data_IF_828476067590
#
_entry.id   IF_828476067590
#
_cell.length_a   1.000
_cell.length_b   1.000
_cell.length_c   1.000
_cell.angle_alpha   90.00
_cell.angle_beta   90.00
_cell.angle_gamma   90.00
#
_symmetry.space_group_name_H-M   'P 1'
#
loop_
_entity.id
_entity.type
_entity.pdbx_description
1 polymer ?
#
# COMPACT_ATOMS: atom_id res chain seq x y z
N UNK A 1 29.17 -89.93 -37.11
CA UNK A 1 29.98 -88.88 -37.51
C UNK A 1 29.14 -87.57 -38.17
N UNK A 2 28.97 -86.26 -37.18
CA UNK A 2 28.28 -85.59 -37.83
C UNK A 2 29.05 -84.29 -36.71
N UNK A 3 30.29 -83.49 -37.78
CA UNK A 3 31.23 -82.59 -37.28
C UNK A 3 30.32 -81.14 -37.83
N UNK A 4 29.87 -80.21 -37.11
CA UNK A 4 30.10 -79.01 -37.53
C UNK A 4 30.51 -77.68 -38.67
N UNK A 5 29.44 -77.45 -38.88
CA UNK A 5 29.08 -75.61 -39.35
C UNK A 5 28.27 -75.04 -38.77
N UNK A 6 28.46 -74.83 -37.84
CA UNK A 6 27.53 -73.21 -37.23
C UNK A 6 28.92 -72.12 -36.56
N UNK A 7 30.05 -71.95 -36.71
CA UNK A 7 30.79 -71.28 -36.03
C UNK A 7 31.37 -70.18 -36.89
N UNK A 8 31.14 -70.60 -38.68
CA UNK A 8 31.77 -69.81 -39.29
C UNK A 8 30.25 -68.25 -39.76
N UNK A 9 29.13 -68.64 -39.22
CA UNK A 9 28.00 -67.22 -39.54
C UNK A 9 28.32 -66.33 -38.57
N UNK A 10 28.38 -66.85 -36.96
CA UNK A 10 28.63 -65.70 -36.12
C UNK A 10 29.19 -65.16 -36.26
N UNK A 11 30.91 -64.95 -36.46
CA UNK A 11 31.75 -64.10 -36.56
C UNK A 11 31.82 -62.86 -38.25
N UNK A 12 31.33 -63.40 -39.19
CA UNK A 12 30.90 -62.62 -40.33
C UNK A 12 29.30 -61.78 -39.49
N UNK A 13 28.76 -62.17 -39.15
CA UNK A 13 27.60 -61.06 -38.17
C UNK A 13 28.03 -59.83 -37.45
N UNK A 14 28.95 -60.50 -36.13
CA UNK A 14 29.52 -59.16 -35.54
C UNK A 14 30.94 -58.62 -36.27
N UNK A 15 31.36 -58.90 -37.56
CA UNK A 15 32.33 -58.03 -38.59
C UNK A 15 31.10 -56.50 -38.77
N UNK A 16 30.06 -56.87 -39.39
CA UNK A 16 29.00 -56.16 -40.50
C UNK A 16 28.32 -55.09 -39.24
N UNK A 17 28.24 -55.71 -38.32
CA UNK A 17 27.43 -54.54 -36.97
C UNK A 17 28.61 -53.46 -36.76
N UNK A 18 29.69 -54.00 -36.24
CA UNK A 18 30.89 -53.31 -36.31
C UNK A 18 31.43 -52.37 -36.93
N UNK A 19 31.06 -52.34 -38.20
CA UNK A 19 31.36 -51.77 -39.16
C UNK A 19 30.27 -50.58 -39.56
N UNK A 20 29.37 -50.94 -39.59
CA UNK A 20 28.02 -49.45 -39.54
C UNK A 20 27.95 -49.22 -37.94
N UNK A 21 28.81 -49.32 -37.27
CA UNK A 21 28.90 -47.92 -36.32
C UNK A 21 30.19 -46.96 -36.31
N UNK A 22 31.09 -47.59 -37.21
CA UNK A 22 32.03 -46.35 -37.47
C UNK A 22 31.89 -45.75 -38.65
N UNK A 23 30.64 -45.46 -39.77
CA UNK A 23 29.84 -44.92 -40.47
C UNK A 23 29.30 -43.55 -39.72
N UNK A 24 28.86 -43.19 -38.11
CA UNK A 24 28.63 -42.36 -37.87
C UNK A 24 29.63 -41.07 -38.05
N UNK A 25 29.99 -40.63 -39.22
CA UNK A 25 30.68 -39.55 -39.90
C UNK A 25 29.56 -37.98 -38.70
N UNK A 26 30.34 -37.43 -37.63
CA UNK A 26 29.19 -36.20 -37.20
C UNK A 26 29.66 -35.73 -38.47
N UNK A 27 28.69 -34.59 -39.37
CA UNK A 27 28.50 -33.92 -40.30
C UNK A 27 28.47 -32.62 -39.61
N UNK A 28 30.91 -31.95 -39.64
CA UNK A 28 30.84 -30.77 -39.16
C UNK A 28 30.11 -30.18 -40.26
N UNK A 29 28.99 -29.28 -39.31
CA UNK A 29 28.23 -28.32 -39.79
C UNK A 29 28.92 -27.35 -39.97
N UNK A 30 28.79 -26.21 -41.58
CA UNK A 30 29.18 -24.92 -42.17
C UNK A 30 30.07 -24.55 -40.96
N UNK A 31 31.12 -24.13 -41.01
CA UNK A 31 31.99 -22.67 -39.41
C UNK A 31 30.95 -22.03 -39.26
N UNK A 32 30.28 -21.30 -38.17
CA UNK A 32 29.83 -20.47 -37.54
C UNK A 32 30.75 -19.39 -37.31
N UNK A 33 30.23 -17.93 -37.97
CA UNK A 33 30.68 -17.12 -37.77
C UNK A 33 31.04 -16.29 -36.56
N UNK A 34 32.04 -15.53 -36.20
CA UNK A 34 32.16 -15.42 -34.75
C UNK A 34 31.41 -14.90 -34.03
N UNK A 35 31.15 -15.29 -33.12
CA UNK A 35 29.85 -14.60 -32.21
C UNK A 35 30.15 -13.05 -32.07
N UNK A 36 29.39 -12.11 -32.09
CA UNK A 36 29.56 -10.99 -31.67
C UNK A 36 28.93 -10.46 -30.10
N UNK A 37 29.25 -11.86 -29.94
CA UNK A 37 28.62 -11.61 -27.42
C UNK A 37 27.06 -10.25 -27.39
N UNK A 38 26.93 -10.02 -28.60
CA UNK A 38 25.06 -8.93 -28.30
C UNK A 38 24.34 -9.58 -28.04
N UNK A 39 24.04 -8.94 -26.32
CA UNK A 39 23.25 -9.07 -25.28
C UNK A 39 22.02 -8.95 -25.77
N UNK A 40 21.10 -10.33 -25.44
CA UNK A 40 19.84 -9.96 -26.06
C UNK A 40 18.88 -9.01 -25.65
N UNK A 41 18.00 -8.31 -26.69
CA UNK A 41 17.18 -7.17 -26.01
C UNK A 41 16.19 -7.46 -24.96
N UNK A 42 16.14 -6.86 -23.84
CA UNK A 42 14.84 -7.24 -22.42
C UNK A 42 13.49 -7.31 -23.53
N UNK A 43 13.06 -7.42 -23.11
CA UNK A 43 11.24 -7.65 -23.57
C UNK A 43 10.57 -7.69 -22.74
N UNK A 44 10.81 -6.95 -21.46
CA UNK A 44 10.33 -7.20 -20.19
C UNK A 44 10.56 -5.39 -19.53
N UNK A 45 10.55 -4.56 -20.31
CA UNK A 45 10.76 -3.47 -20.33
C UNK A 45 8.99 -2.56 -18.92
N UNK A 46 9.19 -1.97 -18.48
CA UNK A 46 7.98 -1.77 -17.62
C UNK A 46 8.63 -0.03 -17.38
N UNK A 47 7.28 0.75 -17.48
CA UNK A 47 7.34 1.90 -17.11
C UNK A 47 6.24 2.50 -16.23
N UNK A 48 6.61 3.18 -14.94
CA UNK A 48 5.37 3.77 -13.86
C UNK A 48 5.51 5.43 -13.93
N UNK A 49 4.99 6.20 -13.94
CA UNK A 49 5.09 7.33 -14.00
C UNK A 49 4.76 7.71 -12.51
N UNK A 50 5.34 8.86 -11.70
CA UNK A 50 4.81 9.43 -10.33
C UNK A 50 5.12 10.76 -10.73
N UNK A 51 4.00 12.11 -10.39
CA UNK A 51 4.42 13.18 -10.69
C UNK A 51 5.13 13.35 -12.10
N UNK A 52 6.30 14.27 -12.27
CA UNK A 52 7.56 14.10 -13.81
C UNK A 52 8.26 13.07 -13.50
N UNK A 53 8.79 12.18 -12.96
CA UNK A 53 8.97 11.15 -12.83
C UNK A 53 9.22 9.75 -13.49
N UNK A 54 9.50 9.34 -14.06
CA UNK A 54 9.20 7.76 -14.98
C UNK A 54 10.57 6.67 -14.42
N UNK A 55 9.70 6.22 -13.80
CA UNK A 55 10.81 5.04 -13.45
C UNK A 55 10.60 3.48 -14.38
N UNK A 56 11.48 3.50 -14.71
CA UNK A 56 12.28 2.40 -16.09
C UNK A 56 12.32 0.79 -15.22
N UNK A 57 12.08 -0.02 -15.29
CA UNK A 57 12.25 -1.50 -14.98
C UNK A 57 12.64 -2.17 -15.60
N UNK A 58 13.33 -3.01 -15.82
CA UNK A 58 13.59 -4.46 -16.82
C UNK A 58 14.59 -5.31 -16.09
N UNK A 59 14.62 -6.74 -17.00
CA UNK A 59 15.52 -7.39 -16.38
C UNK A 59 16.84 -7.49 -17.13
N UNK A 60 18.02 -7.80 -16.76
CA UNK A 60 19.40 -7.43 -17.05
C UNK A 60 19.23 -8.92 -18.23
N UNK A 61 19.59 -8.61 -19.34
CA UNK A 61 20.23 -9.66 -20.07
C UNK A 61 21.10 -10.49 -19.51
N UNK A 62 20.80 -12.35 -19.50
CA UNK A 62 22.03 -13.07 -19.32
C UNK A 62 22.44 -14.17 -19.98
N UNK A 63 21.92 -13.41 -21.57
CA UNK A 63 21.67 -14.55 -22.73
C UNK A 63 22.57 -13.54 -23.94
N UNK A 64 23.29 -14.04 -24.77
CA UNK A 64 23.31 -13.31 -26.25
C UNK A 64 21.97 -13.66 -27.22
N UNK A 65 21.86 -12.81 -28.23
CA UNK A 65 21.08 -13.21 -29.50
C UNK A 65 21.95 -14.58 -29.80
N UNK A 66 22.71 -15.32 -29.83
CA UNK A 66 23.06 -16.75 -30.22
C UNK A 66 22.83 -17.50 -29.16
N UNK A 67 22.09 -16.94 -28.13
CA UNK A 67 21.93 -18.17 -26.88
C UNK A 67 22.97 -18.63 -26.16
N UNK A 68 24.14 -17.85 -26.00
CA UNK A 68 25.18 -18.25 -25.21
C UNK A 68 25.54 -17.64 -24.08
N UNK A 69 25.85 -17.60 -22.79
CA UNK A 69 25.80 -17.07 -21.64
C UNK A 69 26.77 -15.80 -21.81
N UNK A 70 26.27 -14.72 -21.06
CA UNK A 70 26.87 -13.53 -21.11
C UNK A 70 27.92 -13.59 -20.29
N UNK A 71 29.06 -13.14 -20.31
CA UNK A 71 30.56 -13.66 -19.50
C UNK A 71 30.72 -11.93 -18.89
N UNK A 72 30.79 -10.97 -20.05
CA UNK A 72 30.90 -9.47 -19.56
C UNK A 72 29.97 -8.47 -20.03
N UNK A 73 29.18 -8.09 -18.91
CA UNK A 73 28.07 -7.26 -19.27
C UNK A 73 28.73 -5.61 -19.35
N UNK A 74 28.47 -4.62 -20.55
CA UNK A 74 28.27 -3.53 -21.10
C UNK A 74 27.31 -2.94 -20.28
N UNK A 75 27.17 -1.50 -20.63
CA UNK A 75 26.15 -0.84 -20.03
C UNK A 75 24.97 -0.67 -20.62
N UNK A 76 23.91 -0.01 -20.31
CA UNK A 76 22.24 0.15 -20.86
C UNK A 76 22.32 1.45 -21.24
N UNK A 77 21.86 1.43 -22.09
CA UNK A 77 21.47 2.54 -23.13
C UNK A 77 20.00 3.06 -22.83
N UNK A 78 19.70 4.33 -21.93
CA UNK A 78 18.38 5.05 -21.94
C UNK A 78 17.93 5.33 -23.05
N UNK A 79 16.79 5.28 -23.96
CA UNK A 79 16.40 5.84 -24.66
C UNK A 79 15.34 6.83 -24.94
N UNK A 80 14.19 7.56 -24.88
CA UNK A 80 13.63 8.44 -25.11
C UNK A 80 13.33 8.74 -26.41
N UNK A 81 11.96 9.44 -26.91
CA UNK A 81 11.29 10.17 -28.13
C UNK A 81 9.66 10.55 -27.68
N UNK A 82 9.53 11.85 -28.26
CA UNK A 82 8.70 12.03 -28.67
C UNK A 82 7.87 11.13 -29.93
N UNK A 83 8.75 10.51 -30.59
CA UNK A 83 7.62 9.47 -31.43
C UNK A 83 7.43 8.19 -31.13
N UNK A 84 6.17 7.74 -31.48
CA UNK A 84 5.69 6.74 -31.43
C UNK A 84 6.43 5.57 -31.43
N UNK A 85 6.88 5.18 -31.74
CA UNK A 85 7.82 4.42 -32.52
C UNK A 85 9.49 4.72 -32.44
N UNK A 86 10.33 3.65 -31.89
CA UNK A 86 12.11 3.93 -31.81
C UNK A 86 12.39 2.86 -32.39
N UNK A 87 12.65 3.31 -33.68
CA UNK A 87 13.82 1.96 -34.62
C UNK A 87 15.48 1.52 -34.45
N UNK A 88 15.99 2.77 -33.39
CA UNK A 88 16.96 3.04 -32.62
C UNK A 88 17.10 3.92 -32.01
N UNK A 89 18.17 3.66 -30.56
CA UNK A 89 18.57 4.70 -29.70
C UNK A 89 19.22 5.86 -30.48
N UNK A 90 18.80 7.05 -30.36
CA UNK A 90 19.03 7.97 -30.70
C UNK A 90 20.05 8.74 -29.99
N UNK A 91 19.73 9.79 -29.45
CA UNK A 91 20.59 10.29 -28.59
C UNK A 91 20.23 9.57 -27.33
N UNK A 92 21.28 8.74 -26.64
CA UNK A 92 20.46 8.14 -25.11
C UNK A 92 20.52 9.57 -23.98
N UNK A 93 19.64 9.03 -23.14
CA UNK A 93 19.18 9.63 -21.88
C UNK A 93 20.75 9.79 -20.89
N UNK A 94 21.10 8.64 -21.01
CA UNK A 94 22.17 8.36 -19.80
C UNK A 94 22.81 7.14 -20.38
N UNK A 95 23.73 6.53 -20.01
CA UNK A 95 24.45 5.32 -19.91
C UNK A 95 24.14 4.70 -19.11
N UNK A 96 23.51 4.17 -18.25
CA UNK A 96 23.48 3.57 -16.83
C UNK A 96 24.89 2.53 -16.70
N UNK A 97 25.49 2.57 -16.17
CA UNK A 97 26.34 1.51 -16.00
C UNK A 97 25.46 0.50 -15.52
N UNK A 98 26.05 -1.11 -15.57
CA UNK A 98 25.35 -1.99 -15.17
C UNK A 98 25.83 -1.88 -13.58
N UNK A 99 25.39 -1.32 -12.59
CA UNK A 99 24.93 -1.34 -11.18
C UNK A 99 23.99 -2.06 -11.28
N UNK A 100 24.18 -3.71 -10.46
CA UNK A 100 23.49 -4.31 -10.04
C UNK A 100 22.85 -3.55 -9.04
N UNK A 101 22.10 -3.04 -8.62
CA UNK A 101 21.96 -2.66 -6.89
C UNK A 101 21.01 -3.91 -6.27
N UNK A 102 21.27 -4.46 -5.56
CA UNK A 102 20.91 -5.69 -4.75
C UNK A 102 20.03 -4.82 -4.22
N UNK A 103 18.63 -5.73 -4.19
CA UNK A 103 17.59 -5.33 -3.87
C UNK A 103 17.74 -5.42 -2.24
N UNK A 104 17.29 -4.57 -1.14
CA UNK A 104 17.55 -4.66 0.26
C UNK A 104 16.87 -5.70 0.95
N UNK A 105 16.34 -6.67 0.30
CA UNK A 105 15.74 -7.73 0.81
C UNK A 105 16.22 -8.77 0.82
N UNK A 106 17.11 -9.19 0.63
CA UNK A 106 17.84 -11.02 1.31
C UNK A 106 19.15 -10.69 2.30
N UNK A 107 18.90 -10.65 3.24
CA UNK A 107 19.59 -11.24 4.17
C UNK A 107 19.82 -13.15 4.82
N UNK A 108 20.81 -13.39 3.80
CA UNK A 108 20.55 -15.17 3.46
C UNK A 108 21.02 -15.28 5.07
N UNK A 109 20.06 -16.20 5.49
CA UNK A 109 19.91 -17.60 6.64
C UNK A 109 20.67 -18.19 5.97
N UNK A 110 21.76 -19.00 6.20
CA UNK A 110 22.33 -19.98 6.23
C UNK A 110 21.63 -21.54 6.38
N UNK A 111 20.99 -21.78 5.45
CA UNK A 111 20.65 -23.09 5.84
C UNK A 111 20.67 -24.02 5.18
N UNK A 112 21.90 -24.89 5.30
CA UNK A 112 22.64 -25.84 4.27
C UNK A 112 21.62 -27.03 3.75
N UNK A 113 21.08 -27.29 2.64
CA UNK A 113 20.14 -28.64 1.63
C UNK A 113 20.33 -28.21 0.31
N UNK A 114 20.94 -29.32 -0.69
CA UNK A 114 20.95 -29.13 -1.84
C UNK A 114 19.98 -28.94 -2.51
N UNK A 115 19.25 -27.41 -2.58
CA UNK A 115 18.32 -27.34 -3.38
C UNK A 115 18.42 -26.65 -4.96
N UNK A 116 18.35 -27.05 -5.83
CA UNK A 116 18.60 -26.35 -7.42
C UNK A 116 18.20 -25.18 -7.52
N UNK A 117 19.48 -24.12 -7.48
CA UNK A 117 19.29 -22.57 -7.08
C UNK A 117 18.57 -22.62 -8.47
N UNK A 118 17.35 -21.43 -8.49
CA UNK A 118 16.73 -21.13 -9.38
C UNK A 118 17.47 -19.81 -9.13
N UNK A 119 18.18 -19.92 -10.44
CA UNK A 119 18.96 -18.71 -10.91
C UNK A 119 18.13 -17.29 -10.67
N UNK A 120 18.29 -16.17 -9.78
CA UNK A 120 17.03 -15.24 -9.85
C UNK A 120 17.34 -13.95 -10.46
N UNK A 121 16.78 -13.54 -11.02
CA UNK A 121 17.18 -12.84 -12.52
C UNK A 121 16.85 -10.67 -11.82
N UNK A 122 18.31 -10.52 -12.00
CA UNK A 122 18.64 -9.70 -11.20
C UNK A 122 17.31 -8.14 -11.96
N UNK A 123 17.11 -7.58 -11.12
CA UNK A 123 16.37 -6.41 -12.06
C UNK A 123 16.65 -5.42 -12.21
N UNK A 124 17.13 -4.16 -13.05
CA UNK A 124 17.50 -3.13 -12.97
C UNK A 124 16.34 -1.90 -13.42
N UNK A 125 16.97 -0.72 -12.94
CA UNK A 125 16.01 0.15 -13.14
C UNK A 125 16.73 1.65 -12.94
N UNK A 126 15.84 2.78 -13.46
CA UNK A 126 16.22 4.13 -14.05
C UNK A 126 15.27 5.05 -13.51
N UNK A 127 15.81 6.46 -13.19
CA UNK A 127 14.71 7.09 -12.93
C UNK A 127 14.84 8.26 -14.16
N UNK A 128 14.30 8.54 -14.74
CA UNK A 128 14.65 9.65 -15.85
C UNK A 128 13.04 10.87 -15.43
N UNK A 129 13.36 12.33 -15.22
CA UNK A 129 12.58 13.33 -14.72
C UNK A 129 12.10 14.27 -15.98
N UNK A 130 11.25 14.04 -16.48
CA UNK A 130 10.32 14.46 -17.42
C UNK A 130 10.68 16.32 -17.16
N UNK A 131 11.57 17.18 -18.16
CA UNK A 131 11.34 18.20 -18.06
C UNK A 131 9.88 19.20 -18.25
N UNK A 132 9.86 20.45 -17.75
CA UNK A 132 8.80 20.93 -17.61
C UNK A 132 8.12 21.28 -18.89
N UNK A 133 9.49 21.93 -19.83
CA UNK A 133 8.50 21.84 -21.33
C UNK A 133 8.04 21.08 -22.12
N UNK A 134 8.65 19.83 -21.85
CA UNK A 134 8.33 18.60 -22.22
C UNK A 134 6.74 18.07 -21.86
N UNK A 135 6.46 18.53 -20.99
CA UNK A 135 4.88 18.16 -20.23
C UNK A 135 4.23 19.74 -20.30
N UNK A 136 4.71 20.65 -21.03
CA UNK A 136 3.87 22.23 -21.57
C UNK A 136 3.61 22.31 -23.01
N UNK A 137 4.91 21.35 -23.70
CA UNK A 137 4.32 21.68 -25.09
C UNK A 137 3.78 20.41 -25.63
N UNK A 138 3.50 19.20 -24.84
CA UNK A 138 2.95 18.08 -24.94
C UNK A 138 2.17 17.29 -24.50
N UNK A 139 1.25 18.33 -23.71
CA UNK A 139 0.21 18.09 -22.85
C UNK A 139 -1.05 16.91 -22.59
N UNK A 140 -1.00 16.62 -24.44
CA UNK A 140 -2.26 15.54 -24.70
C UNK A 140 -0.89 14.51 -25.14
N UNK A 141 0.40 14.18 -25.45
CA UNK A 141 1.00 13.58 -25.62
C UNK A 141 1.17 12.38 -25.06
N UNK A 142 2.11 11.74 -26.00
CA UNK A 142 2.71 10.62 -24.88
C UNK A 142 4.53 10.70 -25.38
N UNK A 143 5.41 10.04 -24.87
CA UNK A 143 6.49 10.11 -24.79
C UNK A 143 7.16 7.93 -24.52
N UNK A 144 7.74 7.71 -25.57
CA UNK A 144 8.35 6.63 -25.83
C UNK A 144 9.45 6.15 -24.95
N UNK A 145 9.40 4.86 -24.65
CA UNK A 145 11.16 4.58 -23.69
C UNK A 145 11.66 3.04 -24.36
N UNK A 146 12.30 3.18 -24.56
CA UNK A 146 13.42 1.98 -24.96
C UNK A 146 14.65 1.99 -24.34
N UNK A 147 15.38 0.69 -23.58
CA UNK A 147 16.41 0.26 -23.86
C UNK A 147 16.98 -0.36 -24.67
N UNK A 148 18.64 -0.13 -24.87
CA UNK A 148 19.53 -1.12 -25.41
C UNK A 148 20.51 -1.65 -24.81
N UNK A 149 20.86 -3.07 -24.56
CA UNK A 149 21.62 -3.70 -23.68
C UNK A 149 23.08 -3.68 -24.57
N UNK A 150 23.89 -3.33 -23.94
CA UNK A 150 25.50 -3.14 -24.69
C UNK A 150 26.22 -4.70 -24.21
N UNK A 151 27.15 -5.20 -25.01
CA UNK A 151 28.20 -5.74 -24.61
C UNK A 151 29.44 -4.82 -24.32
N UNK A 152 30.71 -5.43 -23.60
CA UNK A 152 31.76 -4.83 -23.27
C UNK A 152 32.21 -4.00 -24.61
N UNK A 153 32.12 -4.26 -25.58
CA UNK A 153 32.67 -3.30 -26.23
C UNK A 153 32.23 -2.32 -27.18
N UNK A 154 30.71 -2.01 -26.26
CA UNK A 154 29.70 -0.99 -27.01
C UNK A 154 28.38 -1.46 -27.96
N UNK A 155 28.48 -2.57 -28.47
CA UNK A 155 27.70 -3.23 -29.21
C UNK A 155 25.93 -3.60 -28.69
N UNK A 156 24.95 -3.16 -29.17
CA UNK A 156 23.81 -3.86 -28.81
C UNK A 156 23.08 -4.43 -30.27
N UNK A 157 21.97 -5.22 -30.01
CA UNK A 157 21.40 -5.74 -30.74
C UNK A 157 20.19 -5.32 -30.92
N UNK A 158 20.11 -4.17 -30.73
CA UNK A 158 18.90 -3.21 -31.10
C UNK A 158 18.33 -2.82 -29.25
N UNK A 159 17.22 -2.33 -29.57
CA UNK A 159 16.15 -1.67 -28.89
C UNK A 159 15.32 -2.80 -27.79
N UNK A 160 14.70 -2.25 -26.39
CA UNK A 160 13.55 -3.53 -25.78
C UNK A 160 12.18 -3.31 -27.09
N UNK A 161 11.66 -4.54 -26.14
CA UNK A 161 9.82 -3.81 -25.80
C UNK A 161 10.24 -1.97 -25.77
N UNK A 162 9.49 -1.57 -26.25
CA UNK A 162 8.71 0.18 -26.18
C UNK A 162 7.44 0.37 -25.23
N UNK A 163 7.79 0.87 -24.36
CA UNK A 163 6.65 1.48 -23.50
C UNK A 163 6.42 3.40 -23.59
N UNK A 164 5.61 3.49 -23.22
CA UNK A 164 4.47 5.01 -23.72
C UNK A 164 4.45 5.41 -22.62
N UNK A 165 4.61 6.80 -22.34
CA UNK A 165 4.04 7.70 -20.93
C UNK A 165 3.19 8.61 -21.19
N UNK A 166 2.27 8.97 -20.76
CA UNK A 166 1.46 10.34 -20.85
C UNK A 166 2.11 10.93 -20.26
N UNK A 167 2.07 12.29 -21.26
CA UNK A 167 2.69 13.63 -20.90
C UNK A 167 1.46 14.61 -20.04
N UNK A 168 0.46 13.99 -19.79
CA UNK A 168 -0.59 14.91 -19.34
C UNK A 168 -0.01 15.07 -17.93
N UNK A 169 -0.16 16.42 -17.46
CA UNK A 169 0.19 17.25 -16.37
C UNK A 169 -0.23 16.47 -14.96
N UNK A 170 0.60 16.01 -14.40
CA UNK A 170 0.07 16.05 -12.84
C UNK A 170 0.34 17.27 -11.88
N UNK A 171 -0.55 17.62 -11.27
CA UNK A 171 -0.76 18.60 -10.17
C UNK A 171 0.36 18.38 -8.99
N UNK A 172 0.76 19.22 -8.05
CA UNK A 172 1.69 19.14 -7.20
C UNK A 172 0.96 18.41 -5.95
N UNK A 173 1.30 17.88 -5.23
CA UNK A 173 0.75 17.40 -3.63
C UNK A 173 -0.15 18.35 -3.12
N UNK A 174 -1.49 18.14 -2.14
CA UNK A 174 -1.52 18.71 -1.21
C UNK A 174 -0.99 19.46 -0.23
N UNK A 175 -1.09 20.53 0.09
CA UNK A 175 -0.31 21.37 0.80
C UNK A 175 -0.59 21.37 2.52
N UNK A 176 0.08 21.56 3.78
CA UNK A 176 -0.20 21.22 4.33
C UNK A 176 -1.08 20.40 5.07
N UNK A 177 -0.43 18.93 4.82
CA UNK A 177 -1.22 17.58 5.32
C UNK A 177 -0.57 17.32 6.42
N UNK A 178 -2.31 17.34 7.42
CA UNK A 178 -2.18 17.01 8.61
C UNK A 178 -2.71 15.91 9.06
N UNK A 179 -2.70 15.24 10.40
CA UNK A 179 -3.53 14.34 10.82
C UNK A 179 -3.71 14.79 12.63
N UNK A 180 -5.03 14.40 12.73
CA UNK A 180 -5.89 14.87 14.53
C UNK A 180 -6.54 13.50 14.74
N UNK A 181 -5.99 13.11 15.86
CA UNK A 181 -6.75 11.92 16.21
C UNK A 181 -7.97 12.50 16.80
N UNK A 182 -9.25 12.38 16.77
CA UNK A 182 -10.59 12.48 17.21
C UNK A 182 -11.41 11.39 17.93
N UNK A 183 -12.01 11.39 18.46
CA UNK A 183 -13.16 10.31 19.54
C UNK A 183 -13.61 9.06 17.80
N UNK A 184 -14.01 10.14 16.89
CA UNK A 184 -14.20 9.46 15.52
C UNK A 184 -13.57 8.64 14.72
N UNK A 185 -11.97 8.81 15.17
CA UNK A 185 -10.65 8.39 14.34
C UNK A 185 -9.79 9.30 14.13
N UNK A 186 -9.20 9.27 12.88
CA UNK A 186 -8.56 10.29 12.16
C UNK A 186 -8.81 11.43 11.56
N UNK A 187 -8.76 12.58 11.27
CA UNK A 187 -9.25 13.54 10.72
C UNK A 187 -8.60 13.68 9.93
N UNK A 188 -7.56 13.79 8.65
CA UNK A 188 -6.70 14.60 7.68
C UNK A 188 -7.21 15.94 7.10
N UNK A 189 -6.63 16.95 7.12
CA UNK A 189 -7.04 17.87 6.69
C UNK A 189 -5.54 18.37 5.88
N UNK A 190 -5.92 19.06 4.46
CA UNK A 190 -5.00 19.73 3.46
C UNK A 190 -5.96 21.20 3.00
N UNK A 191 -4.49 21.77 2.21
CA UNK A 191 -5.02 22.99 1.76
C UNK A 191 -4.83 22.71 0.95
N UNK A 192 -5.14 23.24 -0.76
CA UNK A 192 -4.70 23.21 -2.10
C UNK A 192 -5.01 24.91 -2.67
N UNK A 193 -4.31 24.97 -3.41
CA UNK A 193 -4.73 26.20 -3.88
C UNK A 193 -4.43 25.83 -5.85
N UNK A 194 -5.04 25.11 -6.07
CA UNK A 194 -5.50 24.39 -7.45
C UNK A 194 -6.02 25.73 -8.24
N UNK A 195 -5.65 26.23 -9.20
CA UNK A 195 -6.08 27.24 -10.22
C UNK A 195 -7.87 25.99 -10.30
N UNK A 196 -9.24 26.65 -10.18
CA UNK A 196 -10.58 26.65 -10.55
C UNK A 196 -10.24 25.63 -11.92
N UNK A 197 -10.18 24.10 -11.52
CA UNK A 197 -11.01 23.54 -12.90
C UNK A 197 -10.15 23.63 -14.24
N UNK A 198 -9.09 22.34 -14.61
CA UNK A 198 -8.13 22.19 -15.60
C UNK A 198 -9.36 22.61 -16.04
N UNK A 199 -8.80 23.40 -17.76
CA UNK A 199 -9.32 23.84 -18.86
C UNK A 199 -9.73 22.81 -19.91
N UNK A 200 -9.42 21.77 -19.70
CA UNK A 200 -8.81 20.71 -20.89
C UNK A 200 -10.08 19.54 -20.81
N UNK A 201 -11.16 19.40 -21.32
CA UNK A 201 -12.46 18.39 -21.48
C UNK A 201 -11.89 17.12 -21.09
N UNK A 202 -12.64 16.66 -19.98
CA UNK A 202 -12.60 15.37 -19.77
C UNK A 202 -11.51 14.73 -18.99
N UNK A 203 -10.43 16.08 -18.02
CA UNK A 203 -9.72 15.45 -17.25
C UNK A 203 -10.45 16.26 -15.92
N UNK A 204 -10.10 15.99 -14.80
CA UNK A 204 -10.71 15.80 -13.59
C UNK A 204 -8.98 15.37 -12.57
N UNK A 205 -9.68 16.17 -11.32
CA UNK A 205 -8.53 15.75 -10.33
C UNK A 205 -9.04 15.29 -9.14
N UNK A 206 -8.34 14.16 -8.25
CA UNK A 206 -8.79 14.02 -6.92
C UNK A 206 -8.28 13.69 -6.10
N UNK A 207 -7.85 14.06 -5.06
CA UNK A 207 -7.25 13.54 -3.37
C UNK A 207 -7.13 12.27 -3.18
N UNK A 208 -6.34 11.80 -2.96
CA UNK A 208 -6.23 10.15 -2.60
C UNK A 208 -5.20 10.71 -1.30
N UNK A 209 -5.90 9.81 -0.22
CA UNK A 209 -5.28 9.40 0.89
C UNK A 209 -4.97 8.09 1.00
N UNK A 210 -3.68 7.88 1.66
CA UNK A 210 -3.21 6.40 1.56
C UNK A 210 -2.94 6.37 3.23
N UNK A 211 -3.03 4.68 4.02
CA UNK A 211 -2.54 4.95 5.43
C UNK A 211 -1.58 3.60 5.34
N UNK A 212 -0.68 3.78 6.04
CA UNK A 212 -0.01 2.82 6.65
C UNK A 212 0.25 2.66 7.81
N UNK A 213 0.25 1.27 8.61
CA UNK A 213 0.52 0.87 9.59
C UNK A 213 1.72 0.95 9.70
N UNK A 214 2.39 1.45 11.40
CA UNK A 214 3.63 1.16 11.68
C UNK A 214 4.06 0.66 12.68
N UNK A 215 4.76 -0.25 13.14
CA UNK A 215 5.36 -0.49 14.27
C UNK A 215 4.53 -2.18 15.10
N UNK A 216 4.66 -2.86 13.73
CA UNK A 216 4.71 -4.22 14.44
C UNK A 216 6.02 -5.00 14.35
N UNK A 217 6.59 -5.05 15.68
CA UNK A 217 7.74 -5.55 15.67
C UNK A 217 7.42 -7.06 16.06
N UNK A 218 6.87 -7.83 15.04
CA UNK A 218 6.88 -9.11 15.34
C UNK A 218 7.10 -9.42 14.05
N UNK A 219 8.91 -9.75 14.24
CA UNK A 219 10.16 -10.54 13.79
C UNK A 219 9.69 -11.61 12.58
N UNK A 220 8.50 -12.55 12.99
CA UNK A 220 8.10 -13.73 12.22
C UNK A 220 6.86 -14.32 11.41
N UNK A 221 7.05 -12.81 10.39
CA UNK A 221 5.70 -13.35 9.34
C UNK A 221 6.21 -12.82 8.20
N UNK A 222 6.68 -13.26 6.93
CA UNK A 222 6.84 -12.61 5.78
C UNK A 222 7.26 -11.10 5.24
N UNK A 223 8.39 -10.79 4.88
CA UNK A 223 8.58 -9.37 4.48
C UNK A 223 7.95 -9.17 3.37
N UNK A 224 6.20 -9.63 2.93
CA UNK A 224 5.43 -9.24 2.06
C UNK A 224 4.77 -8.04 2.10
N UNK A 225 4.55 -7.73 3.63
CA UNK A 225 3.42 -6.47 3.82
C UNK A 225 3.47 -5.26 4.26
N UNK A 226 5.22 -4.99 3.87
CA UNK A 226 5.28 -3.98 4.81
C UNK A 226 5.02 -2.54 3.98
N UNK A 227 4.97 -2.63 2.41
CA UNK A 227 4.52 -1.74 1.23
C UNK A 227 2.82 -1.76 1.15
N UNK A 228 1.96 -2.55 1.64
CA UNK A 228 0.83 -2.39 0.80
C UNK A 228 0.29 -0.78 1.99
N UNK A 229 -0.16 0.06 0.99
CA UNK A 229 -1.07 0.85 1.39
C UNK A 229 -2.74 0.92 0.98
N UNK A 230 -2.93 1.05 2.51
CA UNK A 230 -4.44 0.92 2.51
C UNK A 230 -5.19 2.76 1.71
N UNK A 231 -5.84 2.46 0.66
CA UNK A 231 -6.63 3.31 0.42
C UNK A 231 -7.81 3.89 1.04
N UNK A 232 -8.17 4.97 1.93
CA UNK A 232 -8.68 5.86 3.24
C UNK A 232 -9.84 5.86 2.53
N UNK A 233 -9.63 6.87 1.49
CA UNK A 233 -10.17 7.38 0.66
C UNK A 233 -9.89 8.24 -0.37
N UNK A 234 -11.09 9.08 -1.39
CA UNK A 234 -11.12 9.78 -2.27
C UNK A 234 -11.70 11.04 -2.47
N UNK A 235 -11.32 12.34 -2.39
CA UNK A 235 -11.91 13.81 -2.13
C UNK A 235 -11.75 14.25 -3.67
N UNK A 236 -12.77 14.77 -4.39
CA UNK A 236 -12.88 15.60 -5.33
C UNK A 236 -11.57 16.88 -5.19
N UNK A 237 -10.63 16.93 -6.19
CA UNK A 237 -10.36 18.19 -5.88
C UNK A 237 -11.00 19.39 -6.86
N UNK A 238 -11.82 20.61 -5.90
CA UNK A 238 -12.45 21.43 -6.39
C UNK A 238 -12.03 22.73 -5.96
N UNK A 239 -12.90 23.73 -6.30
CA UNK A 239 -12.52 25.10 -6.00
C UNK A 239 -12.34 25.69 -4.41
N UNK A 240 -12.57 25.07 -3.36
CA UNK A 240 -12.16 24.83 -2.12
C UNK A 240 -10.90 25.00 -1.65
N UNK A 241 -10.83 25.73 -0.65
CA UNK A 241 -9.13 26.00 -0.48
C UNK A 241 -8.78 25.12 0.61
N UNK A 242 -9.78 24.44 1.69
CA UNK A 242 -9.64 23.34 2.68
C UNK A 242 -10.41 22.27 2.29
N UNK A 243 -9.93 21.60 2.49
CA UNK A 243 -10.38 20.12 2.39
C UNK A 243 -10.43 18.98 3.22
N UNK A 244 -10.64 18.00 3.90
CA UNK A 244 -10.70 17.11 4.85
C UNK A 244 -11.43 15.57 4.59
N UNK A 245 -10.82 14.58 5.68
CA UNK A 245 -11.44 13.04 5.22
C UNK A 245 -10.99 12.64 6.62
N UNK A 246 -12.51 11.58 7.27
CA UNK A 246 -12.24 11.44 8.44
C UNK A 246 -11.76 9.43 8.13
N UNK A 247 -10.89 9.01 8.66
CA UNK A 247 -10.59 7.63 8.74
C UNK A 247 -11.03 7.15 10.58
N UNK A 248 -12.09 6.58 10.04
CA UNK A 248 -12.88 5.88 11.02
C UNK A 248 -12.39 4.19 11.16
N UNK A 249 -11.71 3.71 10.05
CA UNK A 249 -11.28 2.70 10.10
C UNK A 249 -9.84 2.37 10.92
N UNK A 250 -9.99 3.37 11.80
CA UNK A 250 -8.42 2.74 12.72
C UNK A 250 -8.29 1.63 13.66
N UNK A 251 -7.67 1.44 14.24
CA UNK A 251 -7.60 0.57 15.56
C UNK A 251 -6.83 1.89 16.79
N UNK A 252 -7.53 1.99 18.13
CA UNK A 252 -6.98 2.51 18.71
C UNK A 252 -6.01 1.97 19.05
N UNK A 253 -4.69 2.71 19.73
CA UNK A 253 -3.05 2.46 19.84
C UNK A 253 -2.75 2.01 19.50
N UNK A 254 -2.46 1.93 17.92
CA UNK A 254 -1.51 1.77 17.09
C UNK A 254 -1.29 3.22 16.20
N UNK A 255 0.03 3.05 15.82
CA UNK A 255 0.75 3.50 15.09
C UNK A 255 0.55 4.05 13.33
N UNK A 256 0.05 5.16 13.31
CA UNK A 256 -0.41 5.00 11.76
C UNK A 256 0.67 6.20 10.56
N UNK A 257 1.02 6.11 9.23
CA UNK A 257 1.55 6.96 8.97
C UNK A 257 1.08 7.21 7.48
N UNK A 258 0.16 8.19 7.30
CA UNK A 258 -0.61 9.08 6.24
C UNK A 258 0.30 9.79 5.33
N UNK A 259 -0.43 9.89 3.81
CA UNK A 259 -0.06 10.87 3.04
C UNK A 259 -1.01 10.64 2.00
N UNK A 260 -0.89 11.77 1.17
CA UNK A 260 -1.97 11.94 0.26
C UNK A 260 -0.99 12.72 -0.50
N UNK A 261 -1.59 12.84 -2.19
CA UNK A 261 -1.29 12.90 -3.58
C UNK A 261 -2.73 13.28 -4.09
N UNK A 262 -2.14 13.98 -4.81
CA UNK A 262 -3.30 14.49 -6.03
C UNK A 262 -3.23 13.24 -7.79
N UNK A 263 -4.24 13.11 -8.01
CA UNK A 263 -4.44 12.35 -8.96
C UNK A 263 -5.26 12.63 -10.09
N UNK A 264 -4.36 12.43 -11.37
CA UNK A 264 -5.05 13.30 -12.21
C UNK A 264 -5.77 12.33 -13.40
N UNK A 265 -7.80 12.22 -13.58
CA UNK A 265 -8.10 11.06 -14.17
C UNK A 265 -8.11 11.51 -15.65
N UNK A 266 -8.20 11.52 -16.84
CA UNK A 266 -8.62 11.26 -17.80
C UNK A 266 -9.30 10.44 -18.67
N UNK A 267 -10.73 11.22 -18.79
CA UNK A 267 -11.69 10.32 -19.31
C UNK A 267 -12.16 10.70 -21.03
N UNK A 268 -12.14 9.51 -21.89
CA UNK A 268 -12.06 9.13 -22.69
C UNK A 268 -13.10 8.42 -23.16
N UNK A 269 -13.50 9.24 -23.91
CA UNK A 269 -15.04 8.30 -24.96
C UNK A 269 -14.58 7.24 -25.52
N UNK A 270 -15.47 6.14 -24.86
CA UNK A 270 -15.54 4.67 -24.86
C UNK A 270 -14.61 4.00 -24.69
N UNK A 271 -13.30 4.42 -23.96
CA UNK A 271 -12.27 3.61 -23.72
C UNK A 271 -12.15 3.49 -21.78
N UNK A 272 -11.15 3.21 -20.55
CA UNK A 272 -11.21 3.12 -19.29
C UNK A 272 -10.37 4.74 -19.06
N UNK A 273 -11.11 5.12 -18.42
CA UNK A 273 -10.17 5.81 -17.54
C UNK A 273 -8.85 5.70 -17.01
N UNK A 274 -8.46 6.75 -17.56
CA UNK A 274 -6.99 6.50 -17.63
C UNK A 274 -6.09 7.73 -16.49
N UNK A 275 -5.74 7.22 -15.55
CA UNK A 275 -4.98 7.37 -14.05
C UNK A 275 -3.34 8.03 -13.80
N UNK A 276 -3.27 9.04 -13.55
CA UNK A 276 -1.67 9.24 -13.23
C UNK A 276 -1.56 9.58 -12.08
N UNK A 277 -0.99 9.58 -10.92
CA UNK A 277 -0.53 9.62 -10.07
C UNK A 277 0.62 10.97 -9.72
N UNK A 278 0.29 11.78 -9.03
CA UNK A 278 1.09 13.40 -8.43
C UNK A 278 2.49 12.23 -7.37
N UNK A 279 2.98 13.18 -7.20
CA UNK A 279 4.13 13.10 -5.53
C UNK A 279 2.82 12.96 -4.85
N UNK A 280 3.66 12.36 -4.14
CA UNK A 280 3.03 12.14 -2.56
C UNK A 280 3.37 13.55 -1.42
N UNK A 281 2.85 13.81 -0.63
CA UNK A 281 3.01 15.08 0.58
C UNK A 281 3.77 13.89 1.83
N UNK A 282 5.36 14.98 2.27
CA UNK A 282 5.30 14.08 3.28
C UNK A 282 4.39 13.63 4.27
N UNK A 283 5.23 12.25 4.83
CA UNK A 283 4.47 10.97 5.71
C UNK A 283 4.38 12.20 6.85
N UNK A 284 3.04 12.10 7.10
CA UNK A 284 2.25 12.10 8.81
C UNK A 284 2.32 11.25 9.46
N UNK A 285 2.79 10.93 10.49
CA UNK A 285 3.07 9.75 11.91
C UNK A 285 2.18 10.49 12.69
N UNK A 286 0.99 9.33 13.11
CA UNK A 286 -0.14 8.95 14.14
C UNK A 286 -0.23 8.31 15.15
N UNK A 287 -0.22 8.63 16.40
CA UNK A 287 -0.31 7.46 17.18
C UNK A 287 -1.72 7.54 17.99
N UNK A 288 -2.91 6.68 17.70
CA UNK A 288 -4.21 6.67 17.87
C UNK A 288 -3.97 6.25 19.44
N UNK A 289 -3.84 7.17 20.26
CA UNK A 289 -4.19 6.76 21.82
C UNK A 289 -5.79 7.78 21.84
N UNK A 290 -6.35 6.24 22.81
CA UNK A 290 -7.89 6.79 22.89
C UNK A 290 -8.12 7.25 24.47
N UNK A 291 -8.33 8.63 24.10
CA UNK A 291 -8.57 9.24 25.41
C UNK A 291 -9.92 10.20 25.50
N UNK A 292 -10.79 9.79 24.42
CA UNK A 292 -12.32 10.51 24.52
C UNK A 292 -13.13 9.62 25.09
N UNK A 293 -13.83 10.55 26.30
CA UNK A 293 -15.32 9.98 26.84
C UNK A 293 -16.26 9.58 25.98
N UNK A 294 -17.13 8.63 26.08
CA UNK A 294 -18.64 8.53 25.42
C UNK A 294 -19.35 10.09 26.17
N UNK A 295 -20.04 9.20 25.03
CA UNK A 295 -21.79 11.02 25.08
C UNK A 295 -21.86 10.69 26.54
N UNK A 296 -22.28 12.03 26.92
CA UNK A 296 -23.04 11.99 28.44
C UNK A 296 -24.36 10.99 28.27
N UNK A 297 -24.89 10.42 29.07
CA UNK A 297 -26.19 9.58 29.33
C UNK A 297 -26.98 11.32 29.63
N UNK A 298 -28.53 10.98 28.94
CA UNK A 298 -29.24 11.79 28.75
C UNK A 298 -30.90 11.28 29.64
N UNK A 299 -31.71 11.97 30.09
CA UNK A 299 -33.10 11.18 30.17
C UNK A 299 -32.89 10.75 31.53
N UNK A 300 -32.09 10.78 32.46
CA UNK A 300 -32.14 10.51 33.45
C UNK A 300 -33.89 10.47 34.45
N UNK A 301 -33.93 9.62 34.90
CA UNK A 301 -34.89 9.54 36.13
C UNK A 301 -34.89 8.74 37.31
N UNK A 302 -35.50 9.09 38.06
CA UNK A 302 -35.29 8.89 39.48
C UNK A 302 -36.84 8.67 39.84
N UNK A 303 -37.36 7.14 40.33
CA UNK A 303 -38.73 6.85 41.19
C UNK A 303 -38.43 5.88 42.20
N UNK A 304 -39.05 6.66 43.35
CA UNK A 304 -39.27 6.04 44.79
C UNK A 304 -40.00 4.84 44.89
N UNK A 305 -40.07 3.72 45.02
CA UNK A 305 -40.42 2.16 45.56
C UNK A 305 -42.14 2.44 45.73
N UNK A 306 -42.60 3.51 46.49
CA UNK A 306 -43.71 3.56 47.09
C UNK A 306 -43.82 3.06 48.62
N UNK A 307 -44.73 3.39 49.36
CA UNK A 307 -45.19 3.32 51.14
C UNK A 307 -45.63 1.95 50.94
N UNK A 308 -44.81 0.83 52.25
CA UNK A 308 -45.22 -0.38 52.50
C UNK A 308 -44.78 -1.18 51.46
N UNK A 309 -43.73 -0.81 50.28
CA UNK A 309 -42.48 -1.63 50.04
C UNK A 309 -41.16 -1.21 50.86
N UNK A 310 -40.17 -2.45 50.35
CA UNK A 310 -38.77 -1.80 50.68
C UNK A 310 -38.50 -0.10 50.44
N UNK A 311 -37.63 0.16 50.76
CA UNK A 311 -37.33 1.77 50.21
C UNK A 311 -35.97 1.38 49.58
N UNK A 312 -36.30 1.86 48.34
CA UNK A 312 -35.28 2.44 47.39
C UNK A 312 -35.75 3.20 46.15
N UNK A 313 -34.73 3.76 45.70
CA UNK A 313 -34.88 4.83 44.56
C UNK A 313 -34.87 4.11 43.23
N UNK A 314 -35.25 3.67 42.41
CA UNK A 314 -35.23 3.21 40.66
C UNK A 314 -34.62 4.16 40.12
N UNK A 315 -33.75 4.08 38.86
CA UNK A 315 -32.89 5.23 38.08
C UNK A 315 -32.78 4.55 36.94
N UNK A 316 -33.42 5.25 35.63
CA UNK A 316 -33.36 5.17 34.34
C UNK A 316 -32.74 5.94 33.57
N UNK A 317 -32.32 5.87 32.79
CA UNK A 317 -31.73 7.09 31.59
C UNK A 317 -31.97 5.73 30.33
N UNK A 318 -31.66 7.20 29.14
CA UNK A 318 -31.00 6.93 27.76
C UNK A 318 -29.90 6.14 27.74
N UNK A 319 -29.82 4.70 27.19
CA UNK A 319 -28.61 4.02 26.89
C UNK A 319 -27.73 4.80 25.91
N UNK A 320 -26.75 5.34 26.13
CA UNK A 320 -25.23 5.50 25.54
C UNK A 320 -25.23 4.87 24.21
N UNK A 321 -24.36 4.80 22.96
CA UNK A 321 -24.83 3.97 22.17
C UNK A 321 -22.99 3.83 21.28
N UNK A 322 -21.93 4.48 22.04
CA UNK A 322 -20.43 4.32 21.43
C UNK A 322 -20.42 2.80 21.99
N UNK A 323 -19.29 2.68 20.83
CA UNK A 323 -18.96 1.10 20.76
C UNK A 323 -18.45 0.47 21.53
N UNK A 324 -17.53 1.22 22.17
CA UNK A 324 -16.61 0.97 23.75
C UNK A 324 -17.24 1.35 24.86
N UNK A 325 -18.37 1.48 24.73
CA UNK A 325 -18.86 1.65 26.29
C UNK A 325 -18.83 0.63 26.84
N UNK A 326 -18.02 0.74 28.40
CA UNK A 326 -18.11 -0.45 29.33
C UNK A 326 -18.86 -0.26 29.99
N UNK A 327 -19.43 0.84 30.55
CA UNK A 327 -20.88 1.12 31.55
C UNK A 327 -20.72 2.50 32.45
N UNK A 328 -21.83 2.38 33.31
CA UNK A 328 -21.80 3.67 33.90
C UNK A 328 -22.07 4.04 35.58
N UNK A 329 -21.17 4.93 35.82
CA UNK A 329 -21.50 5.30 36.79
C UNK A 329 -22.27 6.02 37.48
N UNK A 330 -22.73 5.67 38.69
CA UNK A 330 -23.76 6.49 39.29
C UNK A 330 -23.76 7.43 40.38
N UNK A 331 -23.87 8.35 40.91
CA UNK A 331 -23.57 9.68 41.74
C UNK A 331 -24.75 10.38 42.43
N UNK A 332 -24.41 10.21 43.93
CA UNK A 332 -25.41 10.42 44.68
C UNK A 332 -24.97 11.32 45.73
N UNK A 333 -26.03 12.88 45.83
CA UNK A 333 -25.87 14.07 46.85
C UNK A 333 -27.03 14.34 47.37
N UNK A 334 -26.81 14.63 48.86
CA UNK A 334 -28.28 15.34 49.49
C UNK A 334 -27.95 16.83 49.21
N UNK A 335 -28.94 17.91 49.24
CA UNK A 335 -29.28 18.81 49.10
C UNK A 335 -27.51 19.82 49.58
N UNK A 336 -27.10 20.38 48.90
CA UNK A 336 -25.68 20.70 49.88
C UNK A 336 -24.26 20.36 50.11
N UNK A 337 -24.57 18.83 49.71
CA UNK A 337 -23.35 17.77 50.00
C UNK A 337 -22.95 17.66 48.35
N UNK A 338 -21.62 17.34 48.63
CA UNK A 338 -20.71 16.55 47.71
C UNK A 338 -21.18 15.41 46.88
N UNK A 339 -21.65 15.24 45.63
CA UNK A 339 -21.92 13.97 44.76
C UNK A 339 -20.62 13.01 45.10
N UNK A 340 -21.57 11.89 45.69
CA UNK A 340 -20.25 10.57 45.66
C UNK A 340 -21.25 9.45 44.68
N UNK A 341 -20.11 8.60 44.35
CA UNK A 341 -20.38 7.74 43.56
C UNK A 341 -21.15 6.26 44.36
N UNK A 342 -21.96 5.72 44.11
CA UNK A 342 -22.70 5.16 44.61
C UNK A 342 -22.69 3.85 44.44
N UNK A 343 -22.02 3.47 43.12
CA UNK A 343 -21.86 2.02 42.59
C UNK A 343 -20.27 1.26 42.65
N UNK A 344 -20.51 0.13 43.09
CA UNK A 344 -19.21 -0.09 43.37
C UNK A 344 -18.47 -0.89 42.17
N UNK A 345 -18.72 -1.45 41.05
CA UNK A 345 -18.66 -1.76 39.78
C UNK A 345 -19.57 -0.97 38.92
N UNK A 346 -18.72 -0.61 37.67
CA UNK A 346 -19.70 -0.01 36.39
C UNK A 346 -20.73 -0.62 36.43
N UNK A 347 -22.22 -0.04 36.08
CA UNK A 347 -23.16 -0.90 36.06
C UNK A 347 -23.41 -0.93 34.62
N UNK A 348 -23.71 -2.01 34.20
CA UNK A 348 -23.95 -2.55 32.73
C UNK A 348 -25.05 -2.15 31.95
N UNK A 349 -25.92 -2.07 32.89
CA UNK A 349 -27.57 -1.45 31.92
C UNK A 349 -27.64 -0.40 32.36
N UNK A 350 -28.73 0.56 31.51
CA UNK A 350 -29.03 1.72 31.72
C UNK A 350 -30.10 2.07 32.85
N UNK A 351 -29.76 1.58 34.02
CA UNK A 351 -30.74 1.54 35.29
C UNK A 351 -30.38 0.97 36.74
N UNK A 352 -30.71 1.42 37.30
CA UNK A 352 -29.37 1.32 38.26
C UNK A 352 -30.39 1.53 39.90
N UNK A 353 -30.76 0.73 40.86
CA UNK A 353 -31.57 0.53 42.50
C UNK A 353 -30.46 1.10 43.10
N UNK A 354 -31.18 2.37 43.84
CA UNK A 354 -30.28 2.58 45.18
C UNK A 354 -30.70 2.18 46.37
N UNK A 355 -30.52 0.90 46.92
CA UNK A 355 -31.40 0.75 48.28
C UNK A 355 -30.64 0.94 49.28
N UNK A 356 -29.46 2.04 49.44
CA UNK A 356 -29.05 2.69 50.37
C UNK A 356 -29.54 4.19 50.89
N UNK A 357 -31.19 4.40 50.87
CA UNK A 357 -31.90 5.82 51.24
C UNK A 357 -32.38 5.59 52.32
N UNK A 358 -32.91 6.21 52.77
CA UNK A 358 -33.47 6.42 54.13
C UNK A 358 -34.57 7.68 53.68
N UNK A 359 -36.05 7.35 55.09
CA UNK A 359 -36.69 8.01 54.83
C UNK A 359 -36.71 9.31 55.31
N UNK A 360 -37.25 10.18 54.95
CA UNK A 360 -37.65 11.83 55.42
C UNK A 360 -36.52 12.52 54.45
N UNK A 361 -35.65 11.94 53.53
CA UNK A 361 -34.26 12.97 53.00
C UNK A 361 -34.82 13.11 51.55
N UNK A 362 -34.09 13.85 50.77
CA UNK A 362 -33.81 14.24 49.21
C UNK A 362 -32.94 13.87 48.56
N UNK A 363 -32.57 13.20 47.52
CA UNK A 363 -31.54 12.82 47.05
C UNK A 363 -31.58 13.55 45.49
N UNK A 364 -30.60 13.60 45.53
CA UNK A 364 -30.38 14.21 44.06
C UNK A 364 -28.85 13.36 42.88
N UNK A 365 -29.63 12.76 41.69
CA UNK A 365 -28.74 11.97 41.14
C UNK A 365 -28.38 12.35 39.79
N UNK A 366 -26.57 11.94 39.50
CA UNK A 366 -26.42 12.29 38.27
C UNK A 366 -25.92 10.65 37.33
N UNK A 367 -25.81 10.52 36.72
CA UNK A 367 -24.55 9.65 36.04
C UNK A 367 -23.87 10.19 34.82
N UNK A 368 -22.67 9.32 34.81
CA UNK A 368 -21.93 9.22 34.20
C UNK A 368 -21.73 8.01 32.80
N UNK A 369 -20.71 7.91 31.61
CA UNK A 369 -20.74 7.21 30.96
C UNK A 369 -19.34 6.68 30.97
N UNK A 370 -18.28 5.51 30.87
CA UNK A 370 -17.38 4.91 31.04
C UNK A 370 -17.33 3.82 30.17
N UNK A 371 -15.98 4.17 28.96
CA UNK A 371 -15.90 3.40 28.07
C UNK A 371 -14.02 2.33 28.73
N UNK A 372 -14.27 1.51 27.72
CA UNK A 372 -13.02 0.22 28.00
C UNK A 372 -11.74 0.72 28.35
N UNK A 373 -11.17 1.72 28.20
CA UNK A 373 -9.96 2.90 28.84
C UNK A 373 -10.12 3.02 29.77
N UNK A 374 -11.27 3.85 30.29
CA UNK A 374 -11.64 4.28 31.86
C UNK A 374 -11.70 5.60 31.52
N UNK A 375 -11.69 6.19 30.14
CA UNK A 375 -12.10 7.07 29.94
C UNK A 375 -13.47 7.69 30.22
N UNK A 376 -14.17 8.83 31.59
CA UNK A 376 -15.46 9.11 32.02
C UNK A 376 -15.98 10.04 31.29
N UNK A 377 -17.23 10.41 31.01
CA UNK A 377 -18.12 11.48 30.35
C UNK A 377 -18.31 12.09 31.59
N UNK A 378 -18.24 13.53 30.82
CA UNK A 378 -19.25 14.82 31.71
C UNK A 378 -20.54 13.62 32.45
N UNK A 379 -20.76 14.45 33.46
CA UNK A 379 -22.09 13.79 34.43
C UNK A 379 -23.72 14.22 33.88
N UNK A 380 -24.32 13.25 33.27
CA UNK A 380 -26.05 13.99 32.94
C UNK A 380 -26.72 15.33 33.45
N UNK A 381 -28.03 15.59 33.39
CA UNK A 381 -28.28 16.49 33.93
C UNK A 381 -28.81 15.82 35.57
N UNK A 382 -29.17 16.69 36.35
CA UNK A 382 -29.20 15.81 37.81
C UNK A 382 -30.53 15.90 37.69
N UNK A 383 -30.86 14.71 38.81
CA UNK A 383 -32.50 14.36 38.88
C UNK A 383 -32.64 14.59 40.32
N UNK A 384 -34.09 15.17 41.20
CA UNK A 384 -34.13 14.31 42.61
C UNK A 384 -35.41 13.62 42.80
N UNK A 385 -35.05 13.29 43.64
CA UNK A 385 -35.79 12.08 44.11
C UNK A 385 -36.27 12.39 45.83
N UNK A 386 -37.48 12.37 46.26
CA UNK A 386 -37.64 12.50 48.05
C UNK A 386 -37.98 10.73 48.47
N UNK A 387 -37.33 10.35 49.79
CA UNK A 387 -37.81 9.29 50.06
C UNK A 387 -39.05 9.43 51.38
N UNK A 388 -40.55 9.88 51.38
CA UNK A 388 -41.26 10.11 52.35
C UNK A 388 -41.51 9.52 53.66
#
# INVERSE_FOLDING_TARGET
MRRSTSTFFSALGSLLVFTWMLAACATVGPPQPPSLWLPKPPNDLRATRKGDRVILTWTIPTVTTDRKTIRSQGPTRICRSLEAKLTQCGVPLDEAAAQATPNPSSTASSASGPTKSRKQKTAESYTDTLPGSILTDNASGFITYAIEALNADGRGAGVSNQVQVSLVRTLPPPENFAAQVTGQGVVLSWTSDLPAASSLPGVRYVYRVYRRPTGSQEKNSEEKNRDEKILVGEVPAGSGHGFTLTDSSIEWEKTYEYRAETVTVVTQEKQPELQFDGDDTPEVQVFTHDVFPPAIPSGLQAVFSGPGQQTFIDLVWAPVTDVDLDGYNVYRHEEGAAAVKVNAALVKTPAYRDMNVVSGKHYVYSVSAVDVRGNESARSEVVGETVP
#
